data_IF_620241177338
#
_entry.id   IF_620241177338
#
_cell.length_a   1.000
_cell.length_b   1.000
_cell.length_c   1.000
_cell.angle_alpha   90.00
_cell.angle_beta   90.00
_cell.angle_gamma   90.00
#
_symmetry.space_group_name_H-M   'P 1'
#
loop_
_entity.id
_entity.type
_entity.pdbx_description
1 polymer ?
#
# COMPACT_ATOMS: atom_id res chain seq x y z
N UNK A 1 26.76 2.61 8.34
CA UNK A 1 26.70 1.71 9.66
C UNK A 1 25.12 1.43 9.25
N UNK A 2 25.34 -0.12 9.58
CA UNK A 2 24.12 -1.21 9.30
C UNK A 2 22.18 -0.56 9.31
N UNK A 3 22.38 0.72 10.48
CA UNK A 3 21.30 0.95 10.79
C UNK A 3 20.31 1.88 10.10
N UNK A 4 21.12 2.48 9.21
CA UNK A 4 20.31 3.76 8.06
C UNK A 4 19.79 2.78 6.73
N UNK A 5 20.48 1.49 6.95
CA UNK A 5 19.90 0.92 5.29
C UNK A 5 18.60 0.30 5.42
N UNK A 6 18.45 -0.10 6.81
CA UNK A 6 17.59 -0.96 7.10
C UNK A 6 16.21 -0.34 7.14
N UNK A 7 16.28 1.17 7.59
CA UNK A 7 14.97 2.17 6.94
C UNK A 7 14.72 2.12 6.16
N UNK A 8 15.60 2.38 5.06
CA UNK A 8 15.48 2.55 3.44
C UNK A 8 14.48 1.07 2.66
N UNK A 9 14.67 -0.07 3.64
CA UNK A 9 14.39 -0.90 3.21
C UNK A 9 12.50 -1.59 3.81
N UNK A 10 12.49 -0.69 4.51
CA UNK A 10 10.87 -0.78 5.30
C UNK A 10 10.12 -0.05 4.26
N UNK A 11 10.76 0.07 3.57
CA UNK A 11 9.63 1.29 2.55
C UNK A 11 8.83 0.67 1.17
N UNK A 12 10.29 0.02 0.78
CA UNK A 12 10.32 -0.94 -0.48
C UNK A 12 9.40 -2.13 -0.46
N UNK A 13 9.19 -2.46 0.36
CA UNK A 13 8.15 -3.56 0.68
C UNK A 13 7.02 -3.70 0.63
N UNK A 14 6.70 -2.19 -0.18
CA UNK A 14 4.89 -2.34 0.07
C UNK A 14 4.37 -2.28 -1.63
N UNK A 15 5.68 -2.86 -2.36
CA UNK A 15 5.37 -2.41 -3.91
C UNK A 15 4.86 -3.38 -4.61
N UNK A 16 3.52 -4.16 -3.73
CA UNK A 16 3.04 -5.21 -4.52
C UNK A 16 1.55 -4.98 -4.46
N UNK A 17 1.40 -4.00 -5.23
CA UNK A 17 -0.24 -4.12 -5.56
C UNK A 17 -0.41 -4.04 -7.46
N UNK A 18 -1.42 -4.83 -7.95
CA UNK A 18 -1.14 -5.29 -9.12
C UNK A 18 -0.01 -5.40 -10.31
N UNK A 19 0.20 -6.99 -10.35
CA UNK A 19 0.33 -7.51 -11.58
C UNK A 19 -0.41 -8.08 -12.24
N UNK A 20 -0.99 -7.22 -13.30
CA UNK A 20 -2.03 -8.09 -14.52
C UNK A 20 -0.75 -9.14 -15.15
N UNK A 21 -1.56 -10.40 -15.05
CA UNK A 21 -0.82 -11.13 -15.77
C UNK A 21 -1.17 -10.97 -16.66
N UNK A 22 0.06 -10.51 -17.83
CA UNK A 22 0.20 -11.11 -19.00
C UNK A 22 0.04 -12.20 -19.67
N UNK A 23 -0.65 -12.48 -20.71
CA UNK A 23 -0.20 -13.36 -21.87
C UNK A 23 0.76 -14.02 -21.52
N UNK A 24 1.07 -15.28 -21.62
CA UNK A 24 2.42 -15.91 -21.09
C UNK A 24 3.73 -15.34 -22.49
N UNK A 25 4.72 -14.60 -21.81
CA UNK A 25 5.69 -14.63 -23.14
C UNK A 25 6.42 -15.52 -22.83
N UNK A 26 6.91 -16.41 -24.03
CA UNK A 26 7.54 -17.44 -24.14
C UNK A 26 9.06 -17.38 -23.79
N UNK A 27 8.90 -18.67 -23.07
CA UNK A 27 9.97 -19.12 -21.80
C UNK A 27 11.51 -19.17 -22.88
N UNK A 28 12.23 -17.88 -23.46
CA UNK A 28 13.00 -18.45 -23.73
C UNK A 28 13.88 -18.02 -22.56
N UNK A 29 15.57 -18.85 -22.89
CA UNK A 29 16.20 -18.67 -21.43
C UNK A 29 17.01 -17.65 -21.46
N UNK A 30 17.06 -16.92 -20.39
CA UNK A 30 17.67 -15.24 -20.03
C UNK A 30 19.06 -15.93 -20.11
N UNK A 31 19.70 -14.71 -20.90
CA UNK A 31 21.41 -14.73 -20.74
C UNK A 31 21.43 -14.11 -19.61
N UNK A 32 22.82 -14.85 -19.20
CA UNK A 32 23.07 -14.79 -17.82
C UNK A 32 23.98 -13.12 -17.85
N UNK A 33 24.14 -12.39 -17.06
CA UNK A 33 24.72 -10.83 -16.87
C UNK A 33 24.45 -9.64 -17.05
N UNK A 34 22.84 -9.56 -17.87
CA UNK A 34 22.66 -7.92 -17.53
C UNK A 34 21.64 -7.81 -16.62
N UNK A 35 21.57 -6.55 -16.25
CA UNK A 35 20.72 -6.00 -14.90
C UNK A 35 19.29 -6.39 -15.11
N UNK A 36 18.91 -7.11 -14.18
CA UNK A 36 16.92 -6.28 -14.42
C UNK A 36 16.63 -5.43 -14.85
N UNK A 37 16.38 -5.01 -16.37
CA UNK A 37 15.84 -4.02 -16.41
C UNK A 37 14.28 -4.36 -16.13
N UNK A 38 13.62 -3.54 -14.95
CA UNK A 38 11.88 -3.33 -14.97
C UNK A 38 11.37 -3.13 -16.05
N UNK A 39 11.93 -2.78 -17.33
CA UNK A 39 11.29 -2.43 -17.96
C UNK A 39 10.89 -3.72 -19.33
N UNK A 40 11.60 -4.73 -18.98
CA UNK A 40 11.77 -5.82 -19.55
C UNK A 40 10.43 -7.12 -19.10
N UNK A 41 9.75 -6.71 -17.94
CA UNK A 41 8.78 -7.19 -17.26
C UNK A 41 7.75 -6.75 -18.68
N UNK A 42 7.06 -7.05 -19.19
CA UNK A 42 5.62 -6.26 -19.78
C UNK A 42 4.71 -5.89 -19.58
N UNK A 43 4.80 -6.12 -18.19
CA UNK A 43 3.55 -5.56 -17.06
C UNK A 43 3.72 -4.34 -16.14
N UNK A 44 2.88 -3.74 -16.44
CA UNK A 44 2.87 -2.33 -15.68
C UNK A 44 3.18 -2.45 -14.31
N UNK A 45 3.51 -1.64 -13.95
CA UNK A 45 3.55 -1.55 -12.60
C UNK A 45 3.00 -0.19 -12.15
N UNK A 46 2.08 -0.18 -10.67
CA UNK A 46 1.53 0.58 -10.59
C UNK A 46 1.69 1.05 -8.98
N UNK A 47 2.16 2.24 -8.07
CA UNK A 47 3.17 2.24 -6.88
C UNK A 47 1.55 3.43 -6.36
N UNK A 48 1.81 3.32 -5.28
CA UNK A 48 0.23 3.77 -4.08
C UNK A 48 1.49 3.99 -3.13
N UNK A 49 1.91 5.27 -3.22
CA UNK A 49 1.98 6.37 -1.73
C UNK A 49 1.49 5.92 -0.44
N UNK A 50 2.25 5.31 0.55
CA UNK A 50 1.97 5.16 2.34
C UNK A 50 2.50 6.67 2.44
N UNK A 51 1.82 6.33 3.95
CA UNK A 51 1.94 7.42 5.15
C UNK A 51 3.82 7.16 5.47
N UNK A 52 4.47 6.12 4.88
CA UNK A 52 5.99 6.41 4.90
C UNK A 52 6.58 6.78 3.71
N UNK A 53 6.17 7.36 2.55
CA UNK A 53 6.25 7.54 1.15
C UNK A 53 5.85 8.97 0.94
N UNK A 54 5.15 9.18 1.55
CA UNK A 54 4.98 10.82 1.48
C UNK A 54 5.89 12.07 0.63
N UNK A 55 7.17 11.45 0.91
CA UNK A 55 7.90 12.45 0.26
C UNK A 55 8.73 11.73 -1.59
N UNK A 56 8.08 10.36 -1.76
CA UNK A 56 8.04 9.71 -3.02
C UNK A 56 8.57 11.22 -3.91
N UNK A 57 9.40 11.67 -4.87
CA UNK A 57 9.43 12.77 -5.87
C UNK A 57 9.07 11.73 -6.61
N UNK A 58 10.02 12.23 -7.87
CA UNK A 58 9.48 11.53 -9.37
C UNK A 58 10.62 10.87 -9.98
N UNK A 59 11.20 10.18 -9.34
CA UNK A 59 12.42 9.27 -9.88
C UNK A 59 11.77 8.01 -9.98
N UNK A 60 10.95 7.27 -9.89
CA UNK A 60 9.95 6.63 -9.98
C UNK A 60 9.16 6.50 -11.68
N UNK A 61 8.72 7.10 -11.59
CA UNK A 61 8.32 8.10 -13.09
C UNK A 61 8.74 8.24 -13.75
N UNK A 62 10.26 9.34 -13.82
CA UNK A 62 10.86 9.88 -14.63
C UNK A 62 12.07 8.38 -15.04
N UNK A 63 12.68 7.95 -14.32
CA UNK A 63 13.55 6.86 -14.48
C UNK A 63 12.89 5.61 -14.87
N UNK A 64 11.78 5.16 -14.13
CA UNK A 64 11.79 3.82 -14.39
C UNK A 64 10.01 3.72 -15.02
N UNK A 65 9.55 4.68 -15.63
CA UNK A 65 8.10 5.16 -16.01
C UNK A 65 6.99 4.41 -15.23
N UNK A 66 7.24 4.26 -13.66
CA UNK A 66 5.91 4.03 -12.86
C UNK A 66 5.23 4.73 -12.43
N UNK A 67 3.81 5.03 -12.70
CA UNK A 67 2.94 6.06 -12.68
C UNK A 67 2.65 5.74 -10.59
N UNK A 68 3.03 7.31 -10.40
CA UNK A 68 2.67 7.09 -8.57
C UNK A 68 1.33 7.73 -8.38
N UNK A 69 0.45 7.08 -7.15
CA UNK A 69 -0.96 7.64 -6.86
C UNK A 69 -0.61 7.83 -5.29
N UNK A 70 -0.80 9.44 -5.04
CA UNK A 70 -0.86 9.68 -3.85
C UNK A 70 -2.04 9.41 -2.97
N UNK A 71 -3.10 9.05 -3.71
CA UNK A 71 -4.74 9.02 -3.54
C UNK A 71 -5.32 7.52 -3.99
N UNK A 72 -6.22 7.47 -3.13
CA UNK A 72 -7.05 6.07 -3.82
C UNK A 72 -7.53 6.34 -5.07
N UNK A 73 -7.98 5.36 -5.87
CA UNK A 73 -7.96 5.32 -7.59
C UNK A 73 -9.50 4.41 -7.34
N UNK A 74 -10.30 4.67 -8.29
CA UNK A 74 -11.21 3.69 -9.16
C UNK A 74 -10.93 2.84 -10.54
N UNK A 75 -10.47 1.79 -10.19
CA UNK A 75 -10.29 1.48 -11.54
C UNK A 75 -11.02 0.34 -12.33
N UNK A 76 -11.14 -0.09 -13.76
CA UNK A 76 -12.06 -1.51 -13.77
C UNK A 76 -10.67 -2.72 -13.80
N UNK A 77 -10.93 -3.96 -13.62
CA UNK A 77 -9.69 -5.07 -13.69
C UNK A 77 -10.07 -6.05 -13.70
N UNK A 78 -10.22 -6.39 -14.73
CA UNK A 78 -10.48 -7.73 -15.48
C UNK A 78 -12.23 -7.64 -15.53
N UNK A 79 -12.85 -6.84 -15.68
CA UNK A 79 -14.32 -7.06 -15.28
C UNK A 79 -14.96 -6.29 -14.39
N UNK A 80 -13.83 -6.09 -13.20
CA UNK A 80 -14.54 -5.92 -11.84
C UNK A 80 -14.09 -3.90 -11.29
N UNK A 81 -15.27 -3.92 -10.53
CA UNK A 81 -14.64 -2.28 -10.26
C UNK A 81 -14.19 -2.25 -9.00
N UNK A 82 -12.92 -2.08 -9.26
CA UNK A 82 -12.03 -1.90 -8.01
C UNK A 82 -11.76 -0.49 -7.32
N UNK A 83 -11.78 -0.30 -6.20
CA UNK A 83 -11.43 1.19 -5.42
C UNK A 83 -10.02 0.22 -4.65
N UNK A 84 -8.89 1.01 -5.03
CA UNK A 84 -7.71 1.02 -4.58
C UNK A 84 -6.85 1.41 -4.35
N UNK A 85 -6.15 1.89 -3.06
CA UNK A 85 -4.80 2.61 -2.05
C UNK A 85 -4.85 2.24 -1.30
N UNK A 86 -3.68 3.13 -0.58
CA UNK A 86 -2.97 2.74 0.38
C UNK A 86 -4.11 2.95 1.88
N UNK A 87 -4.67 3.96 1.83
CA UNK A 87 -5.81 3.39 3.40
C UNK A 87 -5.25 4.14 4.57
N UNK A 88 -4.80 5.22 4.07
CA UNK A 88 -4.08 6.13 5.26
C UNK A 88 -4.99 7.26 5.28
N UNK A 89 -5.43 7.96 6.31
CA UNK A 89 -6.04 8.81 6.82
C UNK A 89 -7.45 8.90 5.77
N UNK A 90 -8.18 7.73 5.54
CA UNK A 90 -9.49 7.26 5.23
C UNK A 90 -10.23 7.02 6.26
N UNK A 91 -11.21 6.85 6.57
CA UNK A 91 -12.64 7.20 7.37
C UNK A 91 -12.75 8.02 8.36
N UNK A 92 -13.65 7.26 9.41
CA UNK A 92 -13.88 8.79 10.70
C UNK A 92 -12.31 8.93 11.35
N UNK A 93 -11.81 9.79 12.38
CA UNK A 93 -10.91 10.23 13.12
C UNK A 93 -9.85 10.78 12.91
N UNK A 94 -9.04 9.94 13.61
CA UNK A 94 -7.57 10.71 13.05
C UNK A 94 -6.96 12.01 12.65
N UNK A 95 -8.09 13.16 13.38
CA UNK A 95 -7.20 14.30 13.10
C UNK A 95 -6.19 14.42 13.00
N UNK A 96 -5.48 13.99 13.78
CA UNK A 96 -4.06 14.65 14.37
C UNK A 96 -2.83 14.10 13.04
N UNK A 97 -3.03 12.56 12.53
CA UNK A 97 -2.73 11.94 11.32
C UNK A 97 -3.21 12.82 10.19
N UNK A 98 -3.97 13.19 10.04
CA UNK A 98 -4.71 13.81 8.81
C UNK A 98 -4.24 15.10 8.25
N UNK A 99 -4.03 16.30 9.45
CA UNK A 99 -3.09 17.15 9.89
C UNK A 99 -1.70 17.13 9.42
N UNK A 100 -1.13 16.24 10.21
CA UNK A 100 0.04 15.83 9.93
C UNK A 100 0.43 15.80 8.65
N UNK A 101 -0.53 14.85 7.87
CA UNK A 101 -0.58 14.08 6.27
C UNK A 101 -0.68 15.38 5.41
N UNK A 102 -1.39 16.25 5.35
CA UNK A 102 -1.65 17.53 5.11
C UNK A 102 -0.33 18.36 5.15
N UNK A 103 0.35 18.54 6.11
CA UNK A 103 1.56 18.83 5.98
C UNK A 103 2.95 18.98 5.75
N UNK A 104 2.82 17.70 5.56
CA UNK A 104 3.77 16.91 5.29
C UNK A 104 3.60 16.88 3.68
N UNK A 105 2.35 16.91 3.04
CA UNK A 105 2.00 16.39 1.78
C UNK A 105 2.61 18.31 0.91
N UNK A 106 2.61 19.05 1.77
CA UNK A 106 2.91 20.46 1.16
C UNK A 106 3.58 20.96 0.86
N UNK A 107 3.79 21.11 -0.68
CA UNK A 107 5.23 21.57 -0.97
C UNK A 107 6.39 22.72 -0.55
N UNK A 108 5.82 23.57 -0.05
CA UNK A 108 6.22 24.38 0.43
C UNK A 108 6.89 23.96 2.50
N UNK A 109 6.28 22.90 2.91
CA UNK A 109 6.76 22.19 3.77
C UNK A 109 7.64 21.35 3.57
N UNK A 110 8.10 21.19 2.35
CA UNK A 110 9.16 19.88 2.22
C UNK A 110 10.50 20.80 1.33
N UNK A 111 9.96 22.17 0.95
CA UNK A 111 10.97 22.98 0.59
C UNK A 111 11.86 23.80 1.92
N UNK A 112 11.25 23.95 3.02
CA UNK A 112 11.59 24.41 4.07
C UNK A 112 12.58 23.20 4.90
N UNK A 113 12.11 22.03 4.85
CA UNK A 113 12.31 20.59 5.57
C UNK A 113 14.10 20.72 4.52
N UNK A 114 13.92 20.65 3.52
CA UNK A 114 15.58 20.73 3.11
C UNK A 114 16.47 21.75 3.03
N UNK A 115 16.32 22.87 4.09
CA UNK A 115 16.96 23.66 4.46
C UNK A 115 17.56 23.15 5.75
N UNK A 116 16.41 22.44 6.25
CA UNK A 116 17.44 21.93 7.47
C UNK A 116 18.41 20.92 7.41
N UNK A 117 19.96 21.32 8.51
CA UNK A 117 21.02 20.86 8.58
C UNK A 117 20.79 19.29 8.25
N UNK A 118 21.06 18.30 7.76
CA UNK A 118 20.74 16.68 7.59
C UNK A 118 20.80 16.22 8.51
N UNK A 119 21.46 16.74 9.53
CA UNK A 119 21.47 15.83 11.38
C UNK A 119 20.51 16.20 11.49
N UNK A 120 20.02 17.52 11.94
CA UNK A 120 18.91 17.84 12.18
C UNK A 120 17.30 17.31 11.72
N UNK A 121 17.36 17.23 10.28
CA UNK A 121 16.58 16.65 9.61
C UNK A 121 16.16 15.23 9.60
N UNK A 122 17.77 14.25 9.69
CA UNK A 122 17.22 13.51 10.24
C UNK A 122 16.54 13.12 11.69
N UNK A 123 17.38 13.52 12.62
CA UNK A 123 17.33 13.61 14.20
C UNK A 123 15.27 13.98 14.14
N UNK A 124 15.15 14.88 13.25
CA UNK A 124 13.22 15.07 13.23
C UNK A 124 12.85 13.79 12.57
N UNK A 125 13.08 13.46 11.62
CA UNK A 125 12.01 12.40 11.22
C UNK A 125 12.27 11.16 11.81
N UNK A 126 13.72 10.84 12.70
CA UNK A 126 13.30 9.66 13.43
C UNK A 126 12.78 9.87 14.97
N UNK A 127 12.30 11.24 15.82
CA UNK A 127 11.64 11.00 16.47
C UNK A 127 10.21 10.66 15.79
N UNK A 128 10.09 11.98 14.45
CA UNK A 128 8.51 11.34 14.42
C UNK A 128 8.14 10.03 14.09
N UNK A 129 8.83 9.67 13.22
CA UNK A 129 8.52 7.98 12.72
C UNK A 129 8.89 7.25 13.82
N UNK A 130 9.87 6.98 14.76
CA UNK A 130 9.64 6.34 16.29
C UNK A 130 8.23 6.72 17.29
N UNK A 131 7.28 7.37 17.29
CA UNK A 131 5.95 8.04 17.38
C UNK A 131 4.98 7.27 16.90
N UNK A 132 5.32 7.33 15.94
CA UNK A 132 4.31 6.82 14.79
C UNK A 132 4.24 5.18 14.67
N UNK A 133 5.46 5.28 15.16
CA UNK A 133 5.54 3.14 15.18
C UNK A 133 5.00 3.33 16.34
N UNK A 134 5.25 3.52 18.08
CA UNK A 134 4.95 3.72 19.06
C UNK A 134 3.22 3.15 18.81
N UNK A 135 2.78 4.16 18.52
CA UNK A 135 1.02 4.26 18.27
C UNK A 135 0.18 2.80 17.09
N UNK A 136 1.16 2.58 16.32
CA UNK A 136 0.96 1.51 15.07
C UNK A 136 1.03 0.05 15.63
N UNK A 137 2.07 -0.20 16.51
CA UNK A 137 2.52 -1.62 17.42
C UNK A 137 1.77 -2.27 18.45
N UNK A 138 0.69 -1.02 18.88
CA UNK A 138 -0.51 -1.27 20.04
C UNK A 138 -1.80 -1.88 19.11
N UNK A 139 -1.97 -1.43 17.65
CA UNK A 139 -3.35 -1.49 17.15
C UNK A 139 -3.00 -3.15 15.91
N UNK A 140 -1.85 -4.01 16.04
CA UNK A 140 -1.46 -4.99 15.16
C UNK A 140 -2.77 -6.09 15.82
N UNK A 141 -3.71 -5.70 16.51
CA UNK A 141 -4.74 -7.05 16.86
C UNK A 141 -6.19 -6.92 15.81
N UNK A 142 -6.37 -7.83 15.23
CA UNK A 142 -7.96 -7.84 14.60
C UNK A 142 -8.70 -7.75 15.64
N UNK A 143 -9.17 -6.79 16.22
CA UNK A 143 -10.48 -6.40 17.28
C UNK A 143 -12.19 -6.62 16.54
N UNK A 144 -12.19 -7.53 15.03
CA UNK A 144 -13.52 -7.17 14.45
C UNK A 144 -13.69 -5.94 13.87
N UNK A 145 -14.97 -6.58 12.58
CA UNK A 145 -14.50 -5.59 11.48
C UNK A 145 -15.73 -4.44 12.31
N UNK A 146 -16.52 -4.24 12.89
CA UNK A 146 -17.13 -3.33 13.48
C UNK A 146 -15.84 -1.95 13.81
N UNK A 147 -14.47 -2.68 14.36
CA UNK A 147 -13.19 -1.40 14.96
C UNK A 147 -12.62 -1.15 14.23
N UNK A 148 -12.88 -1.63 13.03
CA UNK A 148 -11.93 -1.59 11.94
C UNK A 148 -12.31 -0.38 10.90
N UNK A 149 -11.32 0.94 11.25
CA UNK A 149 -12.20 2.33 10.81
C UNK A 149 -11.91 1.76 9.33
N UNK A 150 -11.08 1.38 8.35
CA UNK A 150 -11.06 1.31 7.19
C UNK A 150 -12.40 0.27 6.59
N UNK A 151 -12.85 -0.72 7.68
CA UNK A 151 -13.99 -1.57 7.30
C UNK A 151 -15.29 -0.18 7.12
N UNK A 152 -15.36 0.48 8.08
CA UNK A 152 -16.17 1.30 8.45
C UNK A 152 -16.28 2.66 7.17
N UNK A 153 -15.07 3.22 6.80
CA UNK A 153 -15.08 3.69 5.89
C UNK A 153 -15.56 3.49 4.79
N UNK A 154 -15.51 1.94 4.53
CA UNK A 154 -15.61 0.90 3.26
C UNK A 154 -17.06 0.70 3.15
N UNK A 155 -17.82 0.98 4.34
CA UNK A 155 -19.54 0.61 4.51
C UNK A 155 -19.77 1.88 3.98
N UNK A 156 -19.34 3.22 4.52
CA UNK A 156 -19.97 4.57 4.36
C UNK A 156 -20.28 4.56 2.31
N UNK A 157 -18.78 4.19 1.96
CA UNK A 157 -18.81 4.18 1.12
C UNK A 157 -19.15 3.02 -0.36
N UNK A 158 -19.41 1.66 0.05
CA UNK A 158 -20.57 1.06 -0.35
C UNK A 158 -21.96 1.79 -0.36
N UNK A 159 -22.79 2.17 0.11
CA UNK A 159 -23.67 2.72 1.11
C UNK A 159 -24.11 4.22 -0.15
N UNK A 160 -22.62 4.77 -0.87
CA UNK A 160 -22.81 6.27 -1.83
C UNK A 160 -22.57 5.42 -3.27
N UNK A 161 -22.12 4.17 -3.18
CA UNK A 161 -21.24 3.82 -5.15
C UNK A 161 -21.72 2.21 -4.50
N UNK A 162 -22.88 1.81 -4.66
CA UNK A 162 -23.10 0.49 -4.71
C UNK A 162 -22.92 -0.51 -5.91
N UNK A 163 -21.59 -0.07 -6.43
CA UNK A 163 -20.84 -0.53 -7.95
C UNK A 163 -19.82 -0.99 -7.70
N UNK A 164 -19.46 -1.27 -6.35
CA UNK A 164 -17.92 -1.28 -6.29
C UNK A 164 -18.18 -2.96 -5.90
N UNK A 165 -17.17 -3.61 -6.68
CA UNK A 165 -16.90 -5.18 -6.35
C UNK A 165 -16.13 -5.44 -5.53
N UNK A 166 -14.53 -4.69 -5.16
CA UNK A 166 -13.24 -4.52 -3.84
C UNK A 166 -12.60 -3.58 -3.76
N UNK A 167 -12.40 -3.83 -2.92
CA UNK A 167 -12.21 -2.03 -1.64
C UNK A 167 -10.60 -2.66 -1.83
N UNK A 168 -9.65 -2.57 -1.78
CA UNK A 168 -7.76 -3.50 -1.78
C UNK A 168 -7.45 -2.21 -1.02
N UNK A 169 -6.55 -2.29 0.00
CA UNK A 169 -5.72 -0.88 0.67
C UNK A 169 -4.10 -2.03 1.50
N UNK A 170 -3.87 -1.12 1.40
CA UNK A 170 -2.81 -1.25 2.27
C UNK A 170 -2.55 -1.20 4.02
N UNK A 171 -1.46 -0.13 4.24
CA UNK A 171 -1.74 0.27 5.63
C UNK A 171 -2.15 -0.59 6.88
N UNK A 172 -2.89 -1.18 7.25
CA UNK A 172 -2.91 -2.01 8.11
C UNK A 172 -2.50 -3.87 7.81
N UNK A 173 -1.70 -3.61 8.20
CA UNK A 173 -0.35 -4.74 8.44
C UNK A 173 -1.09 -6.18 8.86
N UNK A 174 -2.53 -6.13 8.62
CA UNK A 174 -3.03 -7.40 8.89
C UNK A 174 -3.87 -7.72 6.99
N UNK A 175 -3.57 -9.59 7.04
CA UNK A 175 -4.40 -9.64 5.99
C UNK A 175 -5.77 -10.07 5.99
N UNK A 176 -6.64 -9.30 5.82
CA UNK A 176 -7.95 -9.26 6.07
C UNK A 176 -8.86 -9.28 4.73
N UNK A 177 -9.97 -10.21 4.89
CA UNK A 177 -10.85 -10.73 3.93
C UNK A 177 -12.32 -10.73 3.98
N UNK A 178 -13.22 -9.57 3.91
CA UNK A 178 -14.06 -9.44 4.82
C UNK A 178 -15.19 -9.16 3.34
N UNK A 179 -16.29 -9.62 3.31
CA UNK A 179 -17.65 -9.20 2.58
C UNK A 179 -18.46 -8.24 3.30
N UNK A 180 -18.43 -6.94 2.56
CA UNK A 180 -18.73 -5.71 2.91
C UNK A 180 -20.85 -6.33 3.30
N UNK A 181 -21.63 -5.23 4.28
CA UNK A 181 -22.78 -5.59 4.13
C UNK A 181 -23.76 -5.39 3.24
N UNK A 182 -23.52 -5.29 2.18
CA UNK A 182 -24.19 -5.21 0.75
C UNK A 182 -24.12 -6.98 0.15
N UNK A 183 -23.80 -8.06 1.20
CA UNK A 183 -23.41 -8.83 0.83
C UNK A 183 -22.45 -9.32 -1.10
N UNK A 184 -22.01 -8.09 -1.02
CA UNK A 184 -21.42 -8.05 -2.77
C UNK A 184 -19.89 -7.85 -2.71
N UNK A 185 -19.79 -6.53 -2.15
CA UNK A 185 -18.50 -6.12 -2.47
C UNK A 185 -17.66 -6.55 -1.36
N UNK A 186 -16.17 -6.85 -1.51
CA UNK A 186 -15.67 -7.57 -0.70
C UNK A 186 -14.00 -6.37 -0.43
N UNK A 187 -13.59 -6.17 0.99
CA UNK A 187 -12.79 -5.09 1.59
C UNK A 187 -11.53 -6.01 1.94
N UNK A 188 -10.68 -5.88 1.15
CA UNK A 188 -9.22 -6.94 1.37
C UNK A 188 -7.71 -5.62 2.05
N UNK A 189 -7.62 -6.27 2.63
CA UNK A 189 -6.03 -5.63 3.26
C UNK A 189 -4.86 -6.76 2.72
N UNK A 190 -4.04 -5.93 2.62
CA UNK A 190 -2.76 -7.18 1.92
C UNK A 190 -2.13 -7.55 2.96
N UNK A 191 -2.02 -6.68 4.05
CA UNK A 191 -1.06 -7.29 4.58
C UNK A 191 -0.01 -6.13 4.85
N UNK A 192 1.32 -7.30 5.16
CA UNK A 192 2.63 -6.93 5.11
C UNK A 192 3.67 -8.16 4.52
N UNK A 193 4.83 -7.85 4.02
CA UNK A 193 5.62 -8.45 3.45
C UNK A 193 6.79 -8.93 4.75
N UNK A 194 7.12 -8.44 6.08
CA UNK A 194 7.58 -8.66 6.67
C UNK A 194 7.33 -10.21 7.65
N UNK A 195 5.74 -9.96 7.86
CA UNK A 195 5.05 -10.75 9.24
C UNK A 195 4.68 -12.15 8.31
N UNK A 196 3.73 -11.58 7.74
CA UNK A 196 2.86 -12.55 6.67
C UNK A 196 3.40 -12.92 4.99
N UNK A 197 3.59 -11.93 4.59
CA UNK A 197 4.04 -12.32 3.07
C UNK A 197 3.31 -12.44 2.12
N UNK A 198 1.95 -11.62 2.30
CA UNK A 198 0.83 -11.47 1.71
C UNK A 198 0.67 -10.72 0.83
N UNK A 199 -0.08 -11.38 -0.43
CA UNK A 199 -0.34 -10.30 -1.66
C UNK A 199 -1.57 -10.90 -2.40
N UNK A 200 -2.34 -10.42 -2.77
CA UNK A 200 -3.52 -10.37 -3.58
C UNK A 200 -3.01 -10.37 -5.11
N UNK A 201 -3.59 -11.41 -5.43
CA UNK A 201 -4.11 -11.78 -6.82
C UNK A 201 -5.23 -11.85 -7.69
N UNK A 202 -5.31 -10.98 -8.50
CA UNK A 202 -6.84 -11.11 -9.23
C UNK A 202 -6.15 -12.22 -10.66
N UNK A 203 -7.73 -13.08 -10.98
CA UNK A 203 -7.53 -14.23 -12.11
C UNK A 203 -8.68 -14.10 -12.26
N UNK A 204 -9.40 -14.16 -13.64
CA UNK A 204 -10.69 -14.14 -14.37
C UNK A 204 -11.72 -13.47 -13.51
N UNK A 205 -11.10 -12.49 -12.56
CA UNK A 205 -11.88 -11.23 -11.88
C UNK A 205 -12.89 -11.99 -10.28
N UNK A 206 -12.07 -12.80 -9.91
CA UNK A 206 -11.58 -13.33 -8.56
C UNK A 206 -10.43 -12.83 -8.20
N UNK A 207 -10.81 -12.48 -6.92
CA UNK A 207 -9.87 -11.40 -6.06
C UNK A 207 -9.40 -13.16 -4.76
N UNK A 208 -8.20 -13.24 -4.84
CA UNK A 208 -7.67 -14.38 -3.94
C UNK A 208 -6.51 -13.58 -3.55
N UNK A 209 -6.41 -13.56 -1.81
CA UNK A 209 -5.63 -13.34 -0.62
C UNK A 209 -4.68 -14.14 -0.36
N UNK A 210 -3.43 -14.78 -0.74
CA UNK A 210 -2.48 -15.55 -0.90
C UNK A 210 -0.82 -14.89 -0.16
N UNK A 211 -0.34 -16.16 0.24
CA UNK A 211 1.05 -16.03 1.57
C UNK A 211 2.29 -16.66 0.85
N UNK A 212 3.13 -16.00 0.33
CA UNK A 212 4.45 -16.33 -0.16
C UNK A 212 5.21 -17.12 1.26
N UNK A 213 5.77 -18.66 0.78
CA UNK A 213 6.01 -19.41 1.89
C UNK A 213 6.03 -19.25 3.63
N UNK A 214 4.51 -19.36 3.66
CA UNK A 214 4.13 -19.06 5.09
C UNK A 214 2.93 -19.80 5.26
N UNK A 215 3.00 -20.95 5.47
CA UNK A 215 2.00 -22.28 5.87
C UNK A 215 1.46 -21.45 7.22
N UNK A 216 1.44 -20.65 7.86
CA UNK A 216 1.00 -20.75 9.60
C UNK A 216 0.47 -19.53 9.09
N UNK A 217 0.12 -19.18 7.63
CA UNK A 217 -0.47 -17.46 7.65
C UNK A 217 -2.02 -17.38 8.08
N UNK A 218 -2.89 -16.95 8.60
CA UNK A 218 -4.23 -17.02 8.96
C UNK A 218 -4.68 -15.41 8.16
N UNK A 219 -5.68 -15.92 7.84
CA UNK A 219 -6.70 -14.54 6.55
C UNK A 219 -7.50 -14.40 8.20
N UNK A 220 -7.98 -13.10 8.14
CA UNK A 220 -8.63 -12.49 9.53
C UNK A 220 -10.16 -12.41 8.36
N UNK A 221 -11.39 -12.61 8.82
CA UNK A 221 -12.69 -12.73 8.35
C UNK A 221 -12.95 -11.02 8.32
#
# INVERSE_FOLDING_TARGET
TDAGVRGAWGSIQKLWALVEAAPAADDGPAAEGEPLELRRLATPIHFFTGNHDLWMNDYLTHEMGIPIYREAIRTEIQGRQVFIGHGDGLGPGDHGYKLMKRIFANPLAQKCYRWLHPDVGVALAQYLSSRSREAQDAVQLFLGPEREWLVQFSEDLIARENKLDYLIFGHRHLPIDYLLSNQRTRYVTLGDWIHFRSFARMRNGELELLFYENEHAVVYP
#
